data_IF_936880824962
#
_entry.id   IF_936880824962
#
_cell.length_a   1.000
_cell.length_b   1.000
_cell.length_c   1.000
_cell.angle_alpha   90.00
_cell.angle_beta   90.00
_cell.angle_gamma   90.00
#
_symmetry.space_group_name_H-M   'P 1'
#
loop_
_entity.id
_entity.type
_entity.pdbx_description
1 polymer ?
#
# COMPACT_ATOMS: atom_id res chain seq x y z
N UNK A 1 13.98 5.51 -0.07
CA UNK A 1 15.52 5.41 -0.91
C UNK A 1 16.05 6.59 -1.63
N UNK A 2 17.14 7.18 -1.22
CA UNK A 2 17.55 8.70 -1.43
C UNK A 2 17.44 8.94 -2.93
N UNK A 3 17.28 7.94 -4.15
CA UNK A 3 17.79 7.99 -5.23
C UNK A 3 15.96 8.38 -6.12
N UNK A 4 14.87 7.55 -5.57
CA UNK A 4 13.48 7.55 -5.91
C UNK A 4 12.98 9.37 -6.08
N UNK A 5 12.88 10.03 -4.57
CA UNK A 5 12.49 11.24 -4.18
C UNK A 5 11.36 11.01 -3.52
N UNK A 6 10.90 9.85 -3.49
CA UNK A 6 9.70 9.45 -3.13
C UNK A 6 10.01 9.03 -1.65
N UNK A 7 8.68 9.60 -0.71
CA UNK A 7 8.13 9.40 0.55
C UNK A 7 7.53 8.18 0.79
N UNK A 8 7.99 6.89 1.68
CA UNK A 8 7.56 5.52 1.97
C UNK A 8 6.85 5.39 3.22
N UNK A 9 5.67 5.25 3.73
CA UNK A 9 4.82 4.75 4.64
C UNK A 9 5.41 3.32 4.77
N UNK A 10 5.79 3.04 6.45
CA UNK A 10 6.26 1.82 6.92
C UNK A 10 5.24 1.88 8.49
N UNK A 11 4.78 1.17 8.77
CA UNK A 11 3.91 0.79 9.93
C UNK A 11 4.89 -0.58 10.52
N UNK A 12 5.25 -0.77 12.26
CA UNK A 12 5.50 -1.64 12.77
C UNK A 12 4.90 -2.08 13.69
N UNK A 13 4.28 -3.53 12.94
CA UNK A 13 3.52 -3.86 13.81
C UNK A 13 3.87 -4.91 15.03
N UNK A 14 3.43 -4.65 16.18
CA UNK A 14 3.97 -5.57 17.21
C UNK A 14 3.41 -6.73 17.77
N UNK A 15 2.04 -6.96 17.00
CA UNK A 15 1.46 -7.98 17.23
C UNK A 15 1.61 -9.13 16.25
N UNK A 16 2.38 -9.38 15.26
CA UNK A 16 2.97 -10.46 14.66
C UNK A 16 3.70 -11.07 15.70
N UNK A 17 4.31 -11.15 16.78
CA UNK A 17 5.14 -11.70 17.38
C UNK A 17 5.03 -13.26 17.42
N UNK A 18 5.43 -13.76 16.48
CA UNK A 18 5.86 -15.06 16.46
C UNK A 18 6.88 -15.87 17.29
N UNK A 19 6.60 -17.20 18.49
CA UNK A 19 8.35 -16.93 19.35
C UNK A 19 8.60 -17.93 18.54
N UNK A 20 9.26 -18.35 17.08
CA UNK A 20 9.72 -18.52 16.42
C UNK A 20 10.68 -17.77 15.63
N UNK A 21 10.41 -16.31 15.56
CA UNK A 21 11.09 -15.17 14.81
C UNK A 21 12.06 -14.60 16.13
N UNK A 22 13.65 -14.69 15.74
CA UNK A 22 14.55 -14.35 16.25
C UNK A 22 14.38 -12.73 16.28
N UNK A 23 13.79 -11.80 15.66
CA UNK A 23 13.58 -10.12 16.44
C UNK A 23 12.19 -10.18 17.31
N UNK A 24 12.22 -10.01 18.70
CA UNK A 24 11.92 -9.13 19.89
C UNK A 24 11.19 -7.88 18.83
N UNK A 25 11.55 -7.20 18.02
CA UNK A 25 10.91 -6.45 17.32
C UNK A 25 10.12 -6.89 16.14
N UNK A 26 8.80 -6.19 16.47
CA UNK A 26 7.70 -6.50 15.59
C UNK A 26 7.95 -6.58 14.09
N UNK A 27 7.00 -6.43 13.29
CA UNK A 27 6.95 -6.75 11.93
C UNK A 27 7.10 -5.78 11.14
N UNK A 28 7.99 -5.02 10.44
CA UNK A 28 7.29 -3.90 9.39
C UNK A 28 6.51 -4.22 8.47
N UNK A 29 5.93 -3.45 8.25
CA UNK A 29 4.68 -3.40 7.11
C UNK A 29 5.19 -1.91 6.48
N UNK A 30 5.40 -2.23 5.18
CA UNK A 30 5.22 -1.44 3.67
C UNK A 30 3.56 -0.97 3.40
N UNK A 31 3.46 0.05 3.48
CA UNK A 31 2.19 0.75 3.16
C UNK A 31 1.72 0.81 1.99
N UNK A 32 3.28 1.82 1.54
CA UNK A 32 3.68 2.66 -0.29
C UNK A 32 4.58 3.71 0.07
N UNK A 33 4.78 4.21 -1.40
CA UNK A 33 5.53 5.16 -1.55
C UNK A 33 4.91 5.62 -2.50
N UNK A 34 4.97 7.56 -1.96
CA UNK A 34 3.81 8.74 -2.10
C UNK A 34 5.09 10.02 -2.91
N UNK A 35 4.70 10.53 -3.60
CA UNK A 35 5.50 11.70 -3.94
C UNK A 35 5.43 12.76 -3.22
N UNK A 36 4.81 13.19 -1.91
CA UNK A 36 4.84 13.88 -0.86
C UNK A 36 4.76 13.36 0.62
N UNK A 37 6.01 14.00 1.37
CA UNK A 37 6.04 13.48 2.99
C UNK A 37 4.19 13.26 3.38
N UNK A 38 3.59 14.85 2.82
CA UNK A 38 2.30 14.47 3.59
C UNK A 38 1.67 13.22 3.28
N UNK A 39 1.32 13.20 2.09
CA UNK A 39 0.81 11.39 1.49
C UNK A 39 1.09 10.38 2.33
N UNK A 40 2.64 10.52 2.40
CA UNK A 40 3.15 8.96 3.02
C UNK A 40 2.72 9.44 4.48
N UNK A 41 2.91 10.49 5.58
CA UNK A 41 2.28 10.53 6.90
C UNK A 41 0.77 10.47 6.81
N UNK A 42 -0.04 10.90 6.03
CA UNK A 42 -2.01 10.45 6.31
C UNK A 42 -1.45 9.18 5.57
N UNK A 43 -0.72 8.47 5.01
CA UNK A 43 -1.17 6.85 4.91
C UNK A 43 -0.72 6.38 6.21
N UNK A 44 0.34 6.38 6.98
CA UNK A 44 0.52 5.89 8.00
C UNK A 44 -0.23 6.39 9.13
N UNK A 45 -0.96 7.60 9.20
CA UNK A 45 -1.96 7.36 10.59
C UNK A 45 -3.06 6.52 10.19
N UNK A 46 -3.41 6.29 9.00
CA UNK A 46 -4.67 5.83 8.39
C UNK A 46 -4.34 4.14 8.70
N UNK A 47 -3.25 3.92 7.97
CA UNK A 47 -2.83 2.38 8.91
C UNK A 47 -2.76 2.10 10.27
N UNK A 48 -2.19 3.36 11.00
CA UNK A 48 -2.43 3.47 12.91
C UNK A 48 -3.77 3.03 13.16
N UNK A 49 -4.72 3.84 12.77
CA UNK A 49 -6.32 3.76 13.15
C UNK A 49 -6.66 2.56 12.76
N UNK A 50 -6.56 1.95 11.70
CA UNK A 50 -6.72 0.63 11.34
C UNK A 50 -6.19 -0.49 11.86
N UNK A 51 -5.24 -0.76 12.52
CA UNK A 51 -4.46 -1.47 13.00
C UNK A 51 -4.68 -1.33 14.82
N UNK A 52 -4.37 -0.43 15.45
CA UNK A 52 -4.48 0.16 16.62
C UNK A 52 -5.48 0.70 17.17
N UNK A 53 -6.25 1.58 16.33
CA UNK A 53 -7.77 2.36 16.35
C UNK A 53 -7.26 3.58 16.70
N UNK A 54 -8.16 4.24 17.37
CA UNK A 54 -8.23 5.70 17.54
C UNK A 54 -7.55 6.43 18.89
N UNK A 55 -6.88 5.46 19.95
CA UNK A 55 -6.49 6.26 21.17
C UNK A 55 -4.47 6.14 20.47
N UNK A 56 -4.22 6.01 19.36
CA UNK A 56 -3.03 6.18 18.85
C UNK A 56 -2.45 7.10 18.15
N UNK A 57 -1.44 7.90 19.01
CA UNK A 57 -0.66 9.05 18.57
C UNK A 57 -0.84 9.18 17.25
N UNK A 58 -1.66 10.36 15.97
CA UNK A 58 -1.56 10.54 14.92
C UNK A 58 -0.54 11.81 14.66
N UNK A 59 -0.09 11.72 13.31
CA UNK A 59 0.56 12.76 13.15
C UNK A 59 -0.28 14.05 12.54
N UNK A 60 -1.67 13.50 11.88
CA UNK A 60 -2.65 14.82 11.95
C UNK A 60 -4.08 14.38 12.97
N UNK A 61 -4.44 15.81 13.04
CA UNK A 61 -5.62 15.37 14.00
C UNK A 61 -6.69 14.45 12.77
N UNK A 62 -7.67 13.63 14.02
CA UNK A 62 -8.36 12.25 13.61
C UNK A 62 -9.75 13.17 12.63
N UNK A 63 -10.16 14.06 12.99
CA UNK A 63 -11.05 14.93 12.33
C UNK A 63 -10.61 14.94 11.01
N UNK A 64 -9.83 15.19 10.48
CA UNK A 64 -9.25 15.43 8.95
C UNK A 64 -9.37 13.66 8.22
N UNK A 65 -9.68 12.63 8.91
CA UNK A 65 -9.74 11.47 8.51
C UNK A 65 -11.16 11.02 8.46
N UNK A 66 -12.35 11.41 8.69
CA UNK A 66 -13.52 11.22 9.44
C UNK A 66 -14.45 10.57 8.17
N UNK A 67 -13.95 10.85 6.62
CA UNK A 67 -14.50 9.93 5.46
C UNK A 67 -13.44 9.22 5.50
N UNK A 68 -12.52 8.37 5.88
CA UNK A 68 -11.53 7.11 5.73
C UNK A 68 -12.19 6.34 6.51
N UNK A 69 -12.23 6.74 8.30
CA UNK A 69 -12.94 6.19 9.45
C UNK A 69 -14.40 5.45 8.72
N UNK A 70 -15.14 5.61 8.30
CA UNK A 70 -16.61 5.41 8.01
C UNK A 70 -16.16 4.51 6.76
N UNK A 71 -14.88 4.74 6.05
CA UNK A 71 -14.55 3.56 4.55
C UNK A 71 -13.86 2.37 5.49
N UNK A 72 -13.12 2.81 6.50
CA UNK A 72 -12.20 2.01 6.93
C UNK A 72 -13.33 0.68 8.08
N UNK A 73 -14.22 0.91 8.58
CA UNK A 73 -15.07 0.56 9.01
C UNK A 73 -15.92 -0.98 8.20
N UNK A 74 -15.78 -0.56 6.97
CA UNK A 74 -16.80 -1.39 6.42
C UNK A 74 -15.89 -2.44 5.04
N UNK A 75 -14.59 -2.54 5.90
CA UNK A 75 -13.06 -3.87 5.16
C UNK A 75 -12.56 -3.95 6.18
N UNK A 76 -12.11 -5.27 6.15
CA UNK A 76 -10.87 -5.70 6.99
C UNK A 76 -9.73 -4.87 7.06
N UNK A 77 -9.10 -5.57 8.06
CA UNK A 77 -7.56 -4.80 7.93
C UNK A 77 -7.09 -5.30 6.71
N UNK A 78 -6.70 -6.66 6.28
CA UNK A 78 -5.88 -6.83 5.17
C UNK A 78 -6.91 -6.19 3.85
N UNK A 79 -7.85 -5.74 3.50
CA UNK A 79 -8.32 -5.47 2.72
C UNK A 79 -8.08 -3.87 2.31
N UNK A 80 -8.08 -3.03 3.85
CA UNK A 80 -7.50 -1.52 3.61
C UNK A 80 -6.46 -1.17 3.99
N UNK A 81 -5.56 -2.17 4.27
CA UNK A 81 -3.83 -1.91 3.80
C UNK A 81 -3.64 -2.16 2.58
N UNK A 82 -4.49 -3.17 1.84
CA UNK A 82 -3.87 -3.42 0.05
C UNK A 82 -4.48 -2.06 -0.20
N UNK A 83 -5.70 -1.45 -0.16
CA UNK A 83 -6.31 -0.57 -0.35
C UNK A 83 -5.24 1.07 -0.15
N UNK A 84 -5.02 1.17 0.55
CA UNK A 84 -3.19 1.80 0.80
C UNK A 84 -2.32 1.57 -0.13
N UNK A 85 -2.48 0.34 -0.07
CA UNK A 85 -0.54 -0.18 -1.01
C UNK A 85 -1.12 0.53 -2.65
N UNK A 86 -2.40 -0.11 -3.10
CA UNK A 86 -2.85 0.52 -3.96
C UNK A 86 -2.92 1.55 -4.47
N UNK A 87 -3.38 2.71 -3.68
CA UNK A 87 -3.33 3.97 -3.82
C UNK A 87 -2.24 4.87 -3.96
N UNK A 88 -0.89 4.08 -3.60
CA UNK A 88 0.31 4.84 -3.69
C UNK A 88 1.06 4.71 -4.79
N UNK A 89 1.78 6.33 -4.90
CA UNK A 89 2.30 6.68 -6.30
C UNK A 89 3.23 5.52 -7.04
N UNK A 90 3.72 4.56 -5.94
CA UNK A 90 4.90 3.81 -6.27
C UNK A 90 4.25 1.99 -6.92
N UNK A 91 2.85 2.51 -6.52
CA UNK A 91 2.18 0.96 -7.03
C UNK A 91 1.87 0.67 -8.55
N UNK A 92 1.77 1.82 -8.99
CA UNK A 92 2.12 2.04 -10.46
C UNK A 92 3.07 1.73 -11.15
N UNK A 93 4.08 1.18 -11.87
CA UNK A 93 5.01 0.97 -13.06
C UNK A 93 4.51 2.17 -14.12
N UNK A 94 5.00 2.96 -14.26
CA UNK A 94 4.87 2.97 -16.18
C UNK A 94 3.76 3.97 -16.21
N UNK A 95 3.18 4.35 -17.37
CA UNK A 95 2.02 4.98 -17.44
C UNK A 95 1.16 4.60 -17.13
N UNK A 96 -0.04 3.75 -16.62
CA UNK A 96 -0.72 3.07 -15.86
C UNK A 96 -0.89 2.96 -14.62
N UNK A 97 -1.92 3.84 -14.01
CA UNK A 97 -2.44 3.95 -12.64
C UNK A 97 -2.47 2.53 -12.29
N UNK A 98 -3.08 1.32 -13.25
CA UNK A 98 -2.88 0.17 -12.47
C UNK A 98 -1.92 -0.87 -13.02
N UNK A 99 -1.71 -2.07 -11.93
CA UNK A 99 -0.56 -2.55 -11.82
C UNK A 99 -0.65 -3.66 -12.99
N UNK A 100 0.50 -3.98 -13.87
CA UNK A 100 0.08 -5.02 -14.97
C UNK A 100 -0.43 -4.64 -15.90
N UNK A 101 -0.80 -3.36 -16.20
CA UNK A 101 -1.16 -2.62 -17.37
C UNK A 101 -0.50 -1.65 -17.98
N UNK A 102 0.15 -2.24 -19.27
CA UNK A 102 1.18 -0.97 -20.05
C UNK A 102 0.88 -0.99 -21.27
N UNK A 103 1.05 0.10 -21.90
CA UNK A 103 1.26 0.34 -23.37
C UNK A 103 2.17 -0.46 -24.28
N UNK A 104 1.57 -0.88 -25.38
CA UNK A 104 2.63 -2.02 -26.20
C UNK A 104 3.05 -0.99 -26.90
N UNK A 105 4.68 -1.03 -27.51
CA UNK A 105 5.55 0.34 -28.13
C UNK A 105 5.10 -0.05 -29.62
N UNK A 106 4.67 -0.97 -30.07
CA UNK A 106 5.03 -1.11 -31.48
C UNK A 106 3.11 -0.69 -32.22
N UNK A 107 2.32 -1.00 -31.51
CA UNK A 107 0.96 -0.64 -31.87
C UNK A 107 0.25 0.12 -31.02
N UNK A 108 0.51 0.62 -29.82
CA UNK A 108 0.26 1.49 -28.80
C UNK A 108 -1.12 0.82 -27.90
N UNK A 109 -1.68 -0.06 -28.33
CA UNK A 109 -2.87 -1.13 -27.45
C UNK A 109 -2.11 -1.52 -25.73
N UNK A 110 -3.29 -1.15 -24.80
CA UNK A 110 -3.03 -1.97 -23.64
C UNK A 110 -3.14 -2.91 -23.68
N UNK A 111 -1.84 -3.22 -22.77
CA UNK A 111 -2.41 -4.97 -22.40
C UNK A 111 -2.02 -5.03 -20.65
N UNK A 112 -3.31 -6.03 -20.21
CA UNK A 112 -3.51 -6.38 -18.78
C UNK A 112 -3.32 -7.75 -18.43
N UNK A 113 -2.14 -8.14 -17.56
CA UNK A 113 -1.45 -8.93 -17.23
C UNK A 113 -1.07 -9.29 -15.95
N UNK A 114 -1.35 -10.60 -15.28
CA UNK A 114 -1.47 -11.18 -14.03
C UNK A 114 0.17 -12.06 -14.01
N UNK A 115 0.80 -11.66 -12.76
CA UNK A 115 1.60 -12.36 -12.48
C UNK A 115 1.20 -13.91 -11.79
N UNK A 116 1.95 -15.25 -11.82
CA UNK A 116 1.36 -16.18 -11.63
C UNK A 116 2.76 -16.74 -10.00
N UNK A 117 2.33 -17.02 -9.31
CA UNK A 117 3.38 -17.47 -8.20
C UNK A 117 4.26 -18.96 -8.73
N UNK A 118 3.65 -19.55 -9.37
CA UNK A 118 4.50 -20.65 -9.54
C UNK A 118 3.82 -20.98 -10.95
N UNK A 119 4.50 -21.27 -12.09
CA UNK A 119 4.62 -21.70 -13.97
C UNK A 119 4.33 -20.36 -14.50
N UNK A 120 4.26 -20.26 -15.49
CA UNK A 120 4.23 -19.27 -16.54
C UNK A 120 4.31 -18.01 -16.24
N UNK A 121 5.11 -17.01 -16.27
CA UNK A 121 5.49 -15.84 -15.47
C UNK A 121 4.03 -14.89 -15.43
N UNK A 122 3.35 -14.81 -16.83
CA UNK A 122 2.16 -14.02 -16.69
C UNK A 122 1.24 -14.71 -16.88
N UNK A 123 -0.19 -14.78 -16.74
CA UNK A 123 -1.61 -14.82 -17.30
C UNK A 123 -2.11 -13.28 -18.07
N UNK A 124 -2.34 -13.38 -19.49
CA UNK A 124 -2.96 -12.33 -20.22
C UNK A 124 -4.49 -12.34 -20.06
N UNK A 125 -4.68 -11.48 -19.52
CA UNK A 125 -5.79 -11.21 -19.34
C UNK A 125 -7.54 -10.00 -20.76
N UNK A 126 -6.24 -9.96 -21.75
CA UNK A 126 -6.53 -9.52 -22.98
C UNK A 126 -5.85 -8.18 -23.49
N UNK A 127 -6.61 -7.46 -24.12
CA UNK A 127 -5.62 -6.04 -24.73
C UNK A 127 -7.39 -4.98 -24.66
#
# INVERSE_FOLDING_TARGET
HRGSGKYEAHLWDKQGWNPNQTRKRGRQVYLGAYDTEEAAARTYDLAALKIWGSDHVLNFPIDTYRKELERMQRMTREEYLATLRRKSSGFSRGVSKYRGVAKHHHNGRWEARIGRAVGKKYLYLGT
#
